data_IF_798326791257
#
_entry.id   IF_798326791257
#
_cell.length_a   1.000
_cell.length_b   1.000
_cell.length_c   1.000
_cell.angle_alpha   90.00
_cell.angle_beta   90.00
_cell.angle_gamma   90.00
#
_symmetry.space_group_name_H-M   'P 1'
#
loop_
_entity.id
_entity.type
_entity.pdbx_description
1 polymer ?
#
# COMPACT_ATOMS: atom_id res chain seq x y z
N UNK A 1 -1.03 -0.72 12.10
CA UNK A 1 -0.37 0.09 11.24
C UNK A 1 0.75 -0.93 10.54
N UNK A 2 1.00 -0.87 8.85
CA UNK A 2 2.02 -1.28 7.98
C UNK A 2 3.37 -0.71 8.14
N UNK A 3 4.74 -1.38 7.83
CA UNK A 3 5.68 -0.86 7.57
C UNK A 3 5.67 0.07 5.95
N UNK A 4 5.69 1.24 5.91
CA UNK A 4 5.64 1.41 4.50
C UNK A 4 6.82 1.40 3.76
N UNK A 5 5.82 1.59 2.19
CA UNK A 5 6.84 1.62 1.14
C UNK A 5 6.94 3.37 0.76
N UNK A 6 8.18 3.00 -0.06
CA UNK A 6 8.31 4.92 -0.56
C UNK A 6 8.57 4.34 -2.07
N UNK A 7 8.59 5.74 -2.46
CA UNK A 7 9.14 5.24 -3.99
C UNK A 7 9.38 6.75 -4.82
N UNK A 8 9.83 7.14 -5.42
CA UNK A 8 10.13 8.18 -6.28
C UNK A 8 9.88 8.33 -8.13
N UNK A 9 8.88 9.17 -8.78
CA UNK A 9 9.07 8.88 -9.65
C UNK A 9 10.35 10.19 -10.84
N UNK A 10 9.99 9.70 -12.17
CA UNK A 10 11.27 10.54 -12.47
C UNK A 10 10.59 11.80 -12.62
N UNK A 11 9.17 12.10 -12.52
CA UNK A 11 9.00 13.51 -12.45
C UNK A 11 8.92 14.61 -11.32
N UNK A 12 10.22 13.65 -10.57
CA UNK A 12 10.27 14.44 -8.79
C UNK A 12 9.13 14.22 -7.97
N UNK A 13 8.06 13.43 -8.28
CA UNK A 13 6.90 13.48 -7.49
C UNK A 13 7.93 12.01 -6.45
N UNK A 14 7.71 11.99 -4.75
CA UNK A 14 8.36 11.82 -3.77
C UNK A 14 6.77 11.13 -3.47
N UNK A 15 6.54 9.25 -3.30
CA UNK A 15 5.51 8.63 -2.09
C UNK A 15 5.84 7.77 -1.11
N UNK A 16 5.00 7.90 -0.54
CA UNK A 16 4.80 7.34 0.95
C UNK A 16 3.53 6.41 0.73
N UNK A 17 3.47 5.03 0.73
CA UNK A 17 2.06 4.25 0.85
C UNK A 17 2.60 3.31 1.94
N UNK A 18 0.98 3.08 2.59
CA UNK A 18 0.85 2.61 3.52
C UNK A 18 -0.36 1.89 3.91
N UNK A 19 -1.02 1.10 5.28
CA UNK A 19 -2.67 0.62 5.08
C UNK A 19 -2.52 1.07 6.69
N UNK A 20 -3.28 0.91 7.25
CA UNK A 20 -3.59 0.57 8.75
C UNK A 20 -4.96 0.36 8.88
N UNK A 21 -4.85 -1.03 10.01
CA UNK A 21 -5.83 -1.15 10.44
C UNK A 21 -7.20 -0.35 11.43
N UNK A 22 -6.47 0.30 12.25
CA UNK A 22 -6.82 1.50 12.90
C UNK A 22 -7.39 2.26 12.69
N UNK A 23 -8.05 3.58 13.20
CA UNK A 23 -9.08 4.69 13.02
C UNK A 23 -9.78 4.09 11.94
N UNK A 24 -10.52 2.96 11.96
CA UNK A 24 -11.02 2.79 10.84
C UNK A 24 -11.00 2.68 9.48
N UNK A 25 -9.67 2.28 9.39
CA UNK A 25 -9.33 2.45 7.61
C UNK A 25 -8.49 1.06 7.09
N UNK A 26 -9.08 0.12 7.69
CA UNK A 26 -9.00 -1.68 7.22
C UNK A 26 -8.65 -1.82 6.04
N UNK A 27 -9.51 -1.04 5.71
CA UNK A 27 -9.69 -1.17 3.92
C UNK A 27 -9.11 -0.65 2.60
N UNK A 28 -8.11 0.19 3.33
CA UNK A 28 -7.82 1.03 2.46
C UNK A 28 -6.62 1.19 2.72
N UNK A 29 -5.82 1.04 1.13
CA UNK A 29 -4.57 1.40 1.01
C UNK A 29 -4.64 3.12 0.89
N UNK A 30 -3.63 3.63 0.97
CA UNK A 30 -3.15 4.91 1.42
C UNK A 30 -1.98 5.19 0.26
N UNK A 31 -1.53 6.67 -0.11
CA UNK A 31 -0.59 7.71 -0.53
C UNK A 31 -0.64 8.79 -0.01
N UNK A 32 0.52 8.89 0.40
CA UNK A 32 1.16 10.58 0.47
C UNK A 32 2.08 10.73 -0.40
N UNK A 33 1.98 12.14 -1.01
CA UNK A 33 2.73 13.04 -2.13
C UNK A 33 3.47 13.88 -1.22
N UNK A 34 4.63 13.41 -1.01
CA UNK A 34 5.68 14.21 0.07
C UNK A 34 6.60 14.89 -0.83
N UNK A 35 5.91 15.56 -1.98
CA UNK A 35 7.00 16.12 -3.01
C UNK A 35 7.34 17.60 -2.66
N UNK A 36 6.15 18.35 -2.07
CA UNK A 36 6.40 19.53 -1.56
C UNK A 36 6.62 19.11 0.19
N UNK A 37 8.08 20.12 1.14
CA UNK A 37 8.24 20.09 1.97
C UNK A 37 7.06 20.67 2.90
N UNK A 38 6.92 20.32 4.17
CA UNK A 38 5.92 20.94 4.38
C UNK A 38 4.72 20.84 3.98
N UNK A 39 4.19 20.34 3.14
CA UNK A 39 2.95 20.50 2.69
C UNK A 39 2.45 18.55 1.90
N UNK A 40 2.62 17.84 2.73
CA UNK A 40 1.89 16.21 2.52
C UNK A 40 0.83 16.58 1.96
N UNK A 41 -0.07 15.99 0.51
CA UNK A 41 -1.31 15.16 0.13
C UNK A 41 -1.59 13.99 0.26
N UNK A 42 -2.51 13.69 1.08
CA UNK A 42 -2.87 11.97 1.13
C UNK A 42 -4.27 11.44 0.48
N UNK A 43 -4.33 10.57 -0.20
CA UNK A 43 -4.87 10.27 -1.14
C UNK A 43 -5.27 8.56 -0.69
N UNK A 44 -6.53 8.05 -0.98
CA UNK A 44 -7.11 7.13 -0.80
C UNK A 44 -6.68 6.15 -2.48
N UNK A 45 -5.39 5.45 -2.16
CA UNK A 45 -5.39 4.60 -3.56
C UNK A 45 -6.37 3.57 -3.96
N UNK A 46 -6.55 2.97 -3.17
CA UNK A 46 -8.05 2.05 -3.66
C UNK A 46 -8.70 1.68 -1.83
N UNK A 47 -10.12 0.57 -2.55
CA UNK A 47 -9.88 0.06 -1.48
C UNK A 47 -10.24 -1.64 -1.07
N UNK A 48 -9.26 -1.82 -0.38
CA UNK A 48 -8.61 -3.41 -0.27
C UNK A 48 -8.22 -3.64 1.01
N UNK A 49 -8.79 -4.99 1.60
CA UNK A 49 -8.22 -5.41 3.25
C UNK A 49 -7.40 -6.31 3.07
N UNK A 50 -6.42 -5.87 3.49
CA UNK A 50 -4.78 -6.74 3.36
C UNK A 50 -4.63 -7.09 4.88
N UNK A 51 -5.75 -7.14 5.90
CA UNK A 51 -5.39 -7.43 7.16
C UNK A 51 -4.30 -6.93 8.08
N UNK A 52 -3.20 -7.55 8.26
CA UNK A 52 -1.97 -7.17 8.67
C UNK A 52 -0.90 -7.66 8.24
N UNK A 53 -0.98 -7.94 6.40
CA UNK A 53 0.53 -8.06 5.66
C UNK A 53 1.00 -6.42 5.31
N UNK A 54 2.43 -6.71 5.45
CA UNK A 54 3.17 -5.35 4.80
C UNK A 54 2.81 -5.31 3.37
N UNK A 55 3.25 -4.07 2.70
CA UNK A 55 2.79 -3.59 1.56
C UNK A 55 4.64 -3.90 0.58
N UNK A 56 4.00 -4.34 -0.93
CA UNK A 56 5.06 -4.63 -1.44
C UNK A 56 4.66 -4.07 -3.35
N UNK A 57 5.94 -3.06 -3.53
CA UNK A 57 5.26 -1.81 -4.60
C UNK A 57 6.65 -2.48 -5.48
N UNK A 58 6.06 -2.32 -6.95
CA UNK A 58 7.51 -2.38 -8.06
C UNK A 58 7.47 -0.89 -8.49
N UNK A 59 9.17 -0.51 -8.02
CA UNK A 59 9.44 0.62 -8.10
C UNK A 59 10.22 1.24 -9.10
N UNK A 60 9.83 0.16 -10.57
CA UNK A 60 9.70 0.57 -11.65
C UNK A 60 8.81 1.19 -12.06
N UNK A 61 7.56 0.61 -12.55
CA UNK A 61 6.57 0.60 -12.90
C UNK A 61 5.88 2.41 -12.15
N UNK A 62 6.52 2.68 -10.78
CA UNK A 62 6.12 3.47 -10.51
C UNK A 62 7.34 4.81 -10.93
N UNK A 63 8.52 4.55 -11.19
CA UNK A 63 9.09 5.56 -11.65
C UNK A 63 9.35 6.03 -12.95
N UNK A 64 8.81 5.13 -13.75
CA UNK A 64 9.06 5.00 -15.14
C UNK A 64 7.53 5.34 -15.83
N UNK A 65 6.79 5.03 -15.31
CA UNK A 65 5.02 5.24 -15.56
C UNK A 65 4.07 6.15 -15.05
N UNK A 66 4.27 6.55 -13.98
CA UNK A 66 3.60 6.82 -12.55
C UNK A 66 2.64 6.32 -12.71
N UNK A 67 2.88 4.58 -12.37
CA UNK A 67 1.57 4.19 -11.67
C UNK A 67 2.34 3.37 -10.25
N UNK A 68 1.04 3.01 -9.42
CA UNK A 68 1.64 1.90 -8.57
C UNK A 68 1.07 0.57 -9.10
N UNK A 69 2.25 -0.24 -9.10
CA UNK A 69 1.67 -1.52 -9.30
C UNK A 69 2.09 -2.35 -7.99
N UNK A 70 1.78 -2.89 -7.57
CA UNK A 70 1.57 -4.09 -5.97
C UNK A 70 1.22 -5.29 -6.14
N UNK A 71 1.40 -6.01 -5.17
CA UNK A 71 0.88 -7.14 -4.58
C UNK A 71 -0.27 -7.12 -3.54
N UNK A 72 -1.29 -7.23 -3.74
CA UNK A 72 -2.39 -6.96 -2.98
C UNK A 72 -2.75 -8.63 -1.93
N UNK A 73 -2.87 -8.24 -1.23
CA UNK A 73 -3.11 -9.94 -0.61
C UNK A 73 -3.82 -9.70 0.81
N UNK A 74 -4.09 -10.98 1.37
CA UNK A 74 -4.87 -10.76 2.92
C UNK A 74 -4.39 -11.74 3.34
N UNK A 75 -3.95 -11.08 5.02
CA UNK A 75 -3.15 -12.20 5.58
C UNK A 75 -2.87 -11.52 6.36
N UNK A 76 -2.47 -12.45 7.44
CA UNK A 76 -2.25 -12.30 8.77
C UNK A 76 -0.27 -12.42 9.30
N UNK A 77 0.28 -11.18 9.80
CA UNK A 77 1.63 -11.28 10.17
C UNK A 77 2.29 -12.64 11.13
N UNK A 78 2.04 -14.01 11.10
CA UNK A 78 2.48 -15.00 10.98
C UNK A 78 1.33 -16.16 12.22
N UNK A 79 1.99 -16.54 12.79
CA UNK A 79 0.60 -18.07 13.60
C UNK A 79 0.19 -17.20 14.84
N UNK A 80 0.80 -16.41 15.25
CA UNK A 80 0.72 -15.10 16.30
C UNK A 80 -0.80 -14.63 16.48
N UNK A 81 -1.40 -14.63 14.86
CA UNK A 81 -2.57 -14.62 14.78
C UNK A 81 -3.20 -15.13 15.27
N UNK A 82 -4.81 -14.76 16.30
CA UNK A 82 -5.72 -16.25 16.38
C UNK A 82 -6.34 -16.24 15.23
N UNK A 83 -6.45 -15.37 13.97
CA UNK A 83 -7.43 -15.70 12.77
C UNK A 83 -6.34 -16.37 12.01
N UNK A 84 -5.06 -16.61 12.10
CA UNK A 84 -4.21 -16.86 11.28
C UNK A 84 -4.88 -18.00 9.79
N UNK A 85 -5.34 -18.77 10.69
CA UNK A 85 -5.71 -19.81 9.79
C UNK A 85 -6.96 -19.57 8.54
N UNK A 86 -7.65 -18.35 8.88
CA UNK A 86 -8.48 -17.45 8.23
C UNK A 86 -8.16 -17.19 6.90
N UNK A 87 -6.65 -17.05 7.40
CA UNK A 87 -5.54 -16.51 5.84
C UNK A 87 -5.00 -17.35 4.72
N UNK A 88 -5.20 -18.95 5.08
CA UNK A 88 -4.09 -19.73 4.57
C UNK A 88 -4.46 -19.87 3.36
N UNK A 89 -5.37 -19.53 2.43
CA UNK A 89 -5.60 -19.96 1.18
C UNK A 89 -6.39 -17.98 0.83
N UNK A 90 -5.65 -17.32 1.05
CA UNK A 90 -6.31 -15.78 0.38
C UNK A 90 -5.58 -16.12 -1.13
N UNK A 91 -6.14 -15.32 -1.78
CA UNK A 91 -6.10 -15.20 -3.44
C UNK A 91 -4.88 -13.61 -2.80
N UNK A 92 -4.02 -13.63 -4.02
CA UNK A 92 -3.07 -13.00 -4.77
C UNK A 92 -3.63 -12.21 -5.56
N UNK A 93 -3.34 -10.84 -5.26
CA UNK A 93 -4.20 -9.65 -6.84
C UNK A 93 -2.86 -8.91 -7.18
N UNK A 94 -2.59 -8.68 -8.35
CA UNK A 94 -1.75 -7.85 -9.02
C UNK A 94 -2.50 -6.22 -9.29
N UNK A 95 -2.68 -5.32 -7.78
CA UNK A 95 -3.48 -3.87 -7.79
C UNK A 95 -2.33 -2.91 -8.80
N UNK A 96 -2.84 -2.03 -9.69
CA UNK A 96 -2.62 -1.71 -10.11
C UNK A 96 -3.03 -0.03 -10.37
N UNK A 97 -2.75 0.97 -9.83
CA UNK A 97 -3.39 2.72 -9.64
C UNK A 97 -2.58 3.30 -10.45
N UNK A 98 -3.41 4.44 -11.07
CA UNK A 98 -2.38 5.21 -11.76
C UNK A 98 -2.05 6.43 -10.71
N UNK A 99 -1.08 6.93 -10.39
CA UNK A 99 -0.94 8.20 -9.00
C UNK A 99 -1.28 9.61 -10.07
N UNK A 100 -2.07 10.47 -8.83
CA UNK A 100 -2.20 11.56 -9.16
C UNK A 100 -1.30 12.37 -9.98
#
# INVERSE_FOLDING_TARGET
MSRPALGCTRYGKTWIFYRTTEMGRACEIRAIDVSEAGNPVEYIVTGFNMGTLELAINTNTLMEDNQLLMLATRGAIGYADPAYSRYTNEPGYLLMAVMP
#
